data_IF_563445078966
#
_entry.id   IF_563445078966
#
_cell.length_a   1.000
_cell.length_b   1.000
_cell.length_c   1.000
_cell.angle_alpha   90.00
_cell.angle_beta   90.00
_cell.angle_gamma   90.00
#
_symmetry.space_group_name_H-M   'P 1'
#
loop_
_entity.id
_entity.type
_entity.pdbx_description
1 polymer ?
#
# COMPACT_ATOMS: atom_id res chain seq x y z
N UNK A 1 27.20 -4.25 3.86
CA UNK A 1 27.52 -3.46 2.84
C UNK A 1 29.36 -3.82 2.42
N UNK A 2 29.55 -4.60 3.57
CA UNK A 2 31.18 -4.98 3.42
C UNK A 2 31.06 -6.02 2.21
N UNK A 3 29.91 -7.03 1.98
CA UNK A 3 30.34 -8.27 1.72
C UNK A 3 30.10 -8.19 0.44
N UNK A 4 29.63 -7.00 -0.29
CA UNK A 4 29.29 -7.08 -1.01
C UNK A 4 30.32 -6.22 -2.48
N UNK A 5 31.44 -5.33 -1.71
CA UNK A 5 32.61 -4.85 -2.69
C UNK A 5 33.66 -5.83 -3.14
N UNK A 6 33.46 -7.75 -2.34
CA UNK A 6 34.43 -8.36 -3.07
C UNK A 6 33.41 -9.28 -4.17
N UNK A 7 32.33 -9.01 -4.72
CA UNK A 7 31.49 -9.57 -5.23
C UNK A 7 31.47 -8.79 -7.17
N UNK A 8 32.33 -10.06 -7.42
CA UNK A 8 32.23 -9.27 -9.28
C UNK A 8 30.36 -9.82 -9.96
N UNK A 9 30.12 -8.41 -9.78
CA UNK A 9 28.35 -8.72 -10.26
C UNK A 9 28.59 -7.47 -11.97
N UNK A 10 28.18 -8.38 -12.86
CA UNK A 10 28.23 -7.89 -13.95
C UNK A 10 27.06 -6.57 -14.15
N UNK A 11 27.34 -5.41 -14.52
CA UNK A 11 26.86 -4.00 -14.81
C UNK A 11 25.73 -4.19 -15.41
N UNK A 12 25.53 -5.00 -16.47
CA UNK A 12 24.38 -4.44 -17.52
C UNK A 12 23.42 -5.86 -16.70
N UNK A 13 23.48 -7.52 -16.45
CA UNK A 13 22.39 -8.12 -15.68
C UNK A 13 22.17 -7.61 -13.89
N UNK A 14 23.25 -7.41 -13.75
CA UNK A 14 23.63 -7.50 -11.93
C UNK A 14 23.22 -8.92 -11.25
N UNK A 15 23.94 -9.63 -12.35
CA UNK A 15 24.27 -11.25 -12.03
C UNK A 15 26.16 -11.62 -11.43
N UNK A 16 25.71 -11.92 -10.71
CA UNK A 16 27.05 -12.29 -9.66
C UNK A 16 27.60 -14.06 -9.68
N UNK A 17 28.59 -14.24 -10.74
CA UNK A 17 28.42 -15.76 -11.17
C UNK A 17 28.77 -16.39 -10.29
N UNK A 18 29.94 -15.99 -9.26
CA UNK A 18 30.01 -16.84 -8.12
C UNK A 18 29.48 -17.05 -7.32
N UNK A 19 28.09 -16.95 -6.91
CA UNK A 19 27.17 -17.05 -6.15
C UNK A 19 25.64 -17.35 -7.22
N UNK A 20 25.29 -17.65 -8.14
CA UNK A 20 24.21 -17.32 -9.17
C UNK A 20 23.07 -16.30 -8.37
N UNK A 21 23.48 -15.20 -8.12
CA UNK A 21 22.71 -14.22 -7.78
C UNK A 21 22.44 -12.87 -8.41
N UNK A 22 21.60 -12.35 -8.76
CA UNK A 22 20.88 -11.21 -9.06
C UNK A 22 20.84 -10.29 -8.26
N UNK A 23 21.52 -8.65 -8.34
CA UNK A 23 21.67 -7.67 -7.60
C UNK A 23 20.89 -6.54 -7.64
N UNK A 24 20.31 -5.75 -6.95
CA UNK A 24 19.82 -4.33 -7.79
C UNK A 24 20.67 -3.92 -8.28
N UNK A 25 20.57 -3.00 -9.48
CA UNK A 25 21.71 -2.17 -10.07
C UNK A 25 21.11 -0.93 -9.42
N UNK A 26 20.03 -0.72 -8.49
CA UNK A 26 19.55 0.87 -8.37
C UNK A 26 20.74 0.73 -7.08
N UNK A 27 20.53 2.51 -6.76
CA UNK A 27 21.41 2.35 -5.31
C UNK A 27 20.55 2.32 -4.17
N UNK A 28 21.23 1.41 -3.46
CA UNK A 28 20.78 1.10 -2.24
C UNK A 28 20.52 1.89 -0.97
N UNK A 29 19.39 2.28 -0.31
CA UNK A 29 19.35 2.92 0.74
C UNK A 29 19.56 2.18 1.96
N UNK A 30 19.58 3.01 3.28
CA UNK A 30 20.11 2.40 4.31
C UNK A 30 18.34 2.44 5.38
N UNK A 31 18.63 1.52 5.70
CA UNK A 31 17.25 1.28 6.74
C UNK A 31 17.23 2.09 8.16
N UNK A 32 16.39 2.23 8.89
CA UNK A 32 16.92 2.95 10.39
C UNK A 32 17.31 2.48 10.96
N UNK A 33 18.91 3.04 11.70
CA UNK A 33 19.63 1.83 12.65
C UNK A 33 18.75 1.72 13.93
N UNK A 34 17.78 2.54 14.54
CA UNK A 34 17.22 2.74 15.70
C UNK A 34 16.30 1.17 15.68
N UNK A 35 16.25 0.39 16.28
CA UNK A 35 15.81 -0.92 16.09
C UNK A 35 14.42 -1.03 16.87
N UNK A 36 14.10 0.31 18.07
CA UNK A 36 12.98 0.88 18.96
C UNK A 36 12.53 1.89 18.02
N UNK A 37 11.61 1.70 16.42
CA UNK A 37 10.96 3.05 15.67
C UNK A 37 10.09 1.93 15.18
N UNK A 38 9.06 2.02 15.33
CA UNK A 38 7.60 2.14 14.43
C UNK A 38 7.45 2.64 13.03
N UNK A 39 6.82 2.11 12.06
CA UNK A 39 6.85 2.67 11.11
C UNK A 39 6.14 4.21 11.15
N UNK A 40 4.94 4.30 11.77
CA UNK A 40 4.14 5.58 11.93
C UNK A 40 4.94 6.46 12.17
N UNK A 41 5.82 6.33 13.59
CA UNK A 41 7.14 7.00 14.17
C UNK A 41 8.21 7.69 12.80
N UNK A 42 8.92 6.82 11.88
CA UNK A 42 9.33 6.75 10.78
C UNK A 42 9.13 7.65 10.05
N UNK A 43 7.51 7.32 9.06
CA UNK A 43 6.79 7.94 8.46
C UNK A 43 6.96 9.62 8.91
N UNK A 44 6.13 9.91 9.82
CA UNK A 44 6.16 11.28 10.92
C UNK A 44 7.24 12.10 10.40
N UNK A 45 8.46 11.19 10.59
CA UNK A 45 10.12 12.02 10.81
C UNK A 45 10.33 12.60 9.54
N UNK A 46 9.81 12.29 8.21
CA UNK A 46 10.38 12.97 7.59
C UNK A 46 9.57 14.23 6.97
N UNK A 47 10.18 15.23 6.29
CA UNK A 47 9.88 16.70 5.89
C UNK A 47 8.76 16.39 5.04
N UNK A 48 7.09 16.69 5.18
CA UNK A 48 6.44 16.93 4.08
C UNK A 48 6.34 18.04 3.42
N UNK A 49 7.00 18.95 2.33
CA UNK A 49 6.53 19.75 1.87
C UNK A 49 5.18 20.36 1.31
N UNK A 50 4.26 19.18 1.08
CA UNK A 50 3.06 19.11 1.15
C UNK A 50 2.03 20.12 2.02
N UNK A 51 0.81 20.57 0.94
CA UNK A 51 0.03 21.19 2.70
C UNK A 51 -1.26 19.69 3.03
N UNK A 52 -1.67 19.49 1.41
CA UNK A 52 -3.02 17.99 1.74
C UNK A 52 -1.85 16.81 1.63
N UNK A 53 -2.16 16.12 2.50
CA UNK A 53 -2.39 14.80 2.43
C UNK A 53 -3.57 13.83 1.82
N UNK A 54 -4.64 14.18 2.23
CA UNK A 54 -5.69 13.34 1.51
C UNK A 54 -6.95 14.20 0.94
N UNK A 55 -7.37 13.70 0.15
CA UNK A 55 -8.73 14.15 -0.41
C UNK A 55 -9.68 13.17 -0.53
N UNK A 56 -11.13 13.36 -0.12
CA UNK A 56 -11.94 12.08 -0.17
C UNK A 56 -12.60 12.41 -1.98
N UNK A 57 -12.16 11.71 -2.85
CA UNK A 57 -12.68 12.30 -4.14
C UNK A 57 -14.29 12.92 -4.60
N UNK A 58 -15.57 12.16 -3.67
CA UNK A 58 -16.44 12.35 -3.83
C UNK A 58 -16.89 13.37 -3.22
N UNK A 59 -16.39 14.12 -1.78
CA UNK A 59 -17.40 15.13 -1.08
C UNK A 59 -15.96 16.44 -1.14
N UNK A 60 -15.09 15.81 -1.38
CA UNK A 60 -13.67 17.09 -1.32
C UNK A 60 -13.23 17.14 -0.43
N UNK A 61 -13.37 16.70 0.77
CA UNK A 61 -13.15 16.82 2.16
C UNK A 61 -11.64 16.44 1.88
N UNK A 62 -10.64 17.61 2.53
CA UNK A 62 -8.93 17.23 2.47
C UNK A 62 -8.65 16.76 3.81
N UNK A 63 -7.47 16.12 4.37
CA UNK A 63 -6.55 16.32 5.85
C UNK A 63 -5.45 16.65 5.11
N UNK A 64 -5.20 17.80 6.02
CA UNK A 64 -3.26 18.37 5.96
C UNK A 64 -3.14 17.19 6.18
N UNK A 65 -1.49 17.51 6.12
CA UNK A 65 -0.37 16.74 6.83
C UNK A 65 -0.68 16.69 8.53
N UNK A 66 -0.50 18.33 8.57
CA UNK A 66 -0.36 18.21 10.65
C UNK A 66 -2.36 17.88 10.92
N UNK A 67 -3.04 17.83 9.99
CA UNK A 67 -4.38 17.24 10.81
C UNK A 67 -4.40 15.87 10.47
N UNK A 68 -3.59 15.10 9.80
CA UNK A 68 -3.48 13.41 9.68
C UNK A 68 -2.65 12.72 10.76
N UNK A 69 -1.88 13.87 11.29
CA UNK A 69 -1.12 13.56 12.74
C UNK A 69 -1.47 14.06 13.61
N UNK A 70 -2.37 14.95 13.96
CA UNK A 70 -3.54 15.00 15.22
C UNK A 70 -4.16 14.22 15.28
N UNK A 71 -5.05 13.51 14.36
CA UNK A 71 -6.10 12.67 13.88
C UNK A 71 -5.39 11.16 14.52
N UNK A 72 -4.10 10.76 13.89
CA UNK A 72 -3.67 9.65 14.65
C UNK A 72 -2.97 9.94 15.93
N UNK A 73 -2.90 10.78 16.51
CA UNK A 73 -2.96 10.77 17.97
C UNK A 73 -3.98 10.97 18.75
N UNK A 74 -4.95 11.07 18.47
CA UNK A 74 -6.14 11.27 18.72
C UNK A 74 -6.67 9.53 19.06
N UNK A 75 -6.89 9.51 17.74
CA UNK A 75 -7.19 7.55 17.39
C UNK A 75 -6.44 6.95 18.02
N UNK A 76 -4.92 6.98 17.95
CA UNK A 76 -4.09 6.58 19.11
C UNK A 76 -4.89 6.22 20.39
N UNK A 77 -4.78 7.08 21.03
CA UNK A 77 -4.93 7.63 22.29
C UNK A 77 -6.39 6.78 22.33
N UNK A 78 -7.41 7.26 21.72
CA UNK A 78 -8.68 6.17 22.04
C UNK A 78 -8.34 4.78 21.98
N UNK A 79 -7.88 4.35 21.02
CA UNK A 79 -7.34 2.97 20.62
C UNK A 79 -6.80 2.54 22.16
N UNK A 80 -5.86 3.12 22.87
CA UNK A 80 -5.12 2.78 24.13
C UNK A 80 -6.55 2.73 24.80
N UNK A 81 -7.04 3.49 25.29
CA UNK A 81 -8.26 3.79 26.13
C UNK A 81 -9.13 2.61 26.31
N UNK A 82 -9.34 1.84 25.07
CA UNK A 82 -10.18 0.76 24.50
C UNK A 82 -9.83 -0.71 24.91
N UNK A 83 -8.19 -0.30 25.28
CA UNK A 83 -7.20 -1.73 25.44
C UNK A 83 -6.36 -2.12 24.68
N UNK A 84 -5.93 -1.19 23.77
CA UNK A 84 -5.47 -1.89 22.74
C UNK A 84 -4.18 -2.11 22.70
N UNK A 85 -3.41 -2.77 22.80
CA UNK A 85 -2.40 -2.79 23.23
C UNK A 85 -1.24 -3.55 22.06
N UNK A 86 0.05 -3.57 21.89
CA UNK A 86 1.02 -4.10 21.26
C UNK A 86 1.43 -5.56 21.15
N UNK A 87 1.12 -6.19 19.95
CA UNK A 87 1.05 -7.55 19.50
C UNK A 87 -0.79 -7.85 19.32
N UNK A 88 -2.01 -6.95 19.93
CA UNK A 88 -3.20 -6.95 19.47
C UNK A 88 -3.57 -7.22 17.91
N UNK A 89 -4.31 -8.01 17.17
CA UNK A 89 -4.87 -7.91 15.82
C UNK A 89 -6.30 -7.09 15.63
N UNK A 90 -5.98 -5.90 14.93
CA UNK A 90 -7.15 -5.07 14.64
C UNK A 90 -7.36 -5.34 13.08
N UNK A 91 -9.03 -5.95 13.08
CA UNK A 91 -9.19 -5.30 11.70
C UNK A 91 -10.09 -4.59 11.27
N UNK A 92 -10.02 -4.50 9.79
CA UNK A 92 -10.71 -3.19 8.84
C UNK A 92 -11.22 -3.72 7.67
N UNK A 93 -12.61 -3.83 7.84
CA UNK A 93 -13.53 -4.11 7.08
C UNK A 93 -14.19 -2.90 6.63
N UNK A 94 -13.65 -2.05 5.35
CA UNK A 94 -14.34 -0.97 5.07
C UNK A 94 -13.97 -0.67 3.12
N UNK A 95 -14.49 -0.48 2.54
CA UNK A 95 -14.09 0.67 1.47
C UNK A 95 -12.65 1.23 2.05
N UNK A 96 -12.15 2.00 0.62
CA UNK A 96 -11.06 2.95 0.93
C UNK A 96 -12.03 4.23 1.02
N UNK A 97 -11.16 4.87 1.96
CA UNK A 97 -11.28 6.58 2.65
C UNK A 97 -10.36 7.06 3.48
N UNK A 98 -10.30 8.69 3.75
CA UNK A 98 -9.40 9.28 4.25
C UNK A 98 -8.89 8.96 5.49
N UNK A 99 -9.97 7.80 6.16
CA UNK A 99 -9.60 7.29 7.67
C UNK A 99 -9.24 6.13 7.40
N UNK A 100 -8.25 5.56 6.75
CA UNK A 100 -8.12 4.11 6.71
C UNK A 100 -6.48 4.44 6.80
N UNK A 101 -5.93 5.12 6.44
CA UNK A 101 -4.40 5.52 6.87
C UNK A 101 -4.52 6.31 8.41
N UNK A 102 -5.69 6.99 8.41
CA UNK A 102 -5.39 7.10 10.37
C UNK A 102 -5.46 6.35 10.84
N UNK A 103 -6.18 5.38 10.68
CA UNK A 103 -6.46 3.80 11.94
C UNK A 103 -5.07 3.23 11.35
N UNK A 104 -5.00 2.95 10.34
CA UNK A 104 -3.69 2.08 10.55
C UNK A 104 -2.45 2.87 10.58
N UNK A 105 -1.86 3.88 10.59
CA UNK A 105 -0.99 4.56 11.14
C UNK A 105 -1.35 4.87 12.97
N UNK A 106 -2.33 4.41 13.25
CA UNK A 106 -2.40 4.97 14.80
C UNK A 106 -2.96 3.48 15.83
N UNK A 107 -3.17 2.36 15.02
CA UNK A 107 -2.74 1.26 15.01
C UNK A 107 -1.37 0.76 15.53
N UNK A 108 -0.59 0.78 14.35
CA UNK A 108 0.65 0.42 14.07
C UNK A 108 1.88 1.19 14.94
N UNK A 109 1.01 3.16 15.40
CA UNK A 109 1.62 3.43 16.86
C UNK A 109 1.92 2.67 17.78
N UNK A 110 0.59 1.88 18.31
CA UNK A 110 0.96 0.94 19.47
C UNK A 110 1.63 0.08 19.36
N UNK A 111 1.43 -0.64 18.39
CA UNK A 111 2.80 -1.91 18.09
C UNK A 111 1.48 -2.91 17.85
N UNK A 112 0.06 -1.99 17.70
CA UNK A 112 -0.95 -3.61 17.18
C UNK A 112 -0.51 -3.76 15.61
N UNK A 113 -1.26 -5.00 15.68
CA UNK A 113 -1.33 -5.66 14.17
C UNK A 113 -2.35 -5.08 13.25
N UNK A 114 -2.52 -4.57 11.96
CA UNK A 114 -3.62 -4.76 11.16
C UNK A 114 -3.68 -5.52 10.64
N UNK A 115 -4.73 -6.09 10.14
CA UNK A 115 -5.09 -7.32 9.08
C UNK A 115 -6.37 -6.19 8.73
N UNK A 116 -6.68 -6.90 7.22
CA UNK A 116 -7.56 -5.84 6.32
C UNK A 116 -8.51 -7.34 5.72
N UNK A 117 -9.57 -6.97 5.42
CA UNK A 117 -10.72 -7.76 4.75
C UNK A 117 -11.81 -7.01 3.40
N UNK A 118 -11.78 -7.33 2.27
CA UNK A 118 -12.72 -7.18 1.86
C UNK A 118 -14.56 -6.85 2.07
N UNK A 119 -14.84 -5.68 1.87
CA UNK A 119 -16.40 -5.79 2.95
C UNK A 119 -17.45 -6.26 1.87
N UNK A 120 -16.83 -6.35 0.54
CA UNK A 120 -17.57 -7.03 -0.24
C UNK A 120 -17.52 -9.04 0.38
N UNK A 121 -17.05 -9.42 1.12
CA UNK A 121 -16.76 -10.64 1.32
C UNK A 121 -18.45 -11.01 2.48
N UNK A 122 -18.33 -12.40 2.56
CA UNK A 122 -19.53 -12.91 2.76
C UNK A 122 -19.58 -13.05 4.76
N UNK A 123 -20.18 -13.46 5.41
CA UNK A 123 -20.41 -13.39 6.51
C UNK A 123 -19.10 -14.28 6.93
N UNK A 124 -19.63 -15.77 5.93
CA UNK A 124 -18.45 -16.92 6.63
C UNK A 124 -17.18 -16.60 6.14
N UNK A 125 -16.65 -15.76 5.16
CA UNK A 125 -15.58 -15.38 4.91
C UNK A 125 -15.09 -14.77 5.41
N UNK A 126 -15.67 -13.77 6.76
CA UNK A 126 -15.17 -13.24 7.52
C UNK A 126 -14.67 -13.85 8.90
N UNK A 127 -16.01 -14.19 9.26
CA UNK A 127 -15.59 -15.62 9.96
C UNK A 127 -14.73 -16.32 10.08
N UNK A 128 -14.20 -17.10 8.82
CA UNK A 128 -12.85 -17.65 8.79
C UNK A 128 -11.55 -17.00 9.15
N UNK A 129 -11.86 -15.75 8.70
CA UNK A 129 -10.39 -14.86 8.61
C UNK A 129 -10.33 -14.44 10.21
N UNK A 130 -11.23 -13.78 11.30
CA UNK A 130 -11.47 -13.53 12.31
C UNK A 130 -11.20 -14.60 13.28
N UNK A 131 -11.19 -16.04 12.97
CA UNK A 131 -10.91 -17.21 13.92
C UNK A 131 -9.56 -17.92 13.36
N UNK A 132 -8.86 -17.20 12.10
CA UNK A 132 -7.83 -17.24 12.44
C UNK A 132 -6.36 -15.88 12.50
N UNK A 133 -7.35 -15.14 12.72
CA UNK A 133 -6.74 -13.40 12.53
C UNK A 133 -6.69 -13.37 14.32
N UNK A 134 -7.66 -13.94 14.96
CA UNK A 134 -8.14 -13.17 16.47
C UNK A 134 -8.18 -12.13 16.55
N UNK A 135 -8.91 -11.18 16.02
CA UNK A 135 -8.79 -9.82 16.06
C UNK A 135 -9.58 -8.99 17.50
N UNK A 136 -9.12 -8.18 17.93
CA UNK A 136 -9.52 -7.68 18.97
C UNK A 136 -10.86 -6.66 19.28
N UNK A 137 -10.69 -5.70 18.03
CA UNK A 137 -11.37 -4.40 17.61
C UNK A 137 -11.38 -4.72 15.77
N UNK A 138 -13.04 -4.32 15.48
CA UNK A 138 -13.68 -4.54 14.00
C UNK A 138 -13.43 -2.44 13.83
N UNK A 139 -13.22 -2.26 12.78
CA UNK A 139 -13.23 -1.03 12.37
C UNK A 139 -14.01 -1.56 10.85
N UNK A 140 -15.14 -0.67 10.68
CA UNK A 140 -16.04 -1.36 9.78
C UNK A 140 -16.98 0.25 9.26
N UNK A 141 -17.64 -0.28 8.62
CA UNK A 141 -18.65 0.65 8.03
C UNK A 141 -20.42 0.25 8.10
N UNK A 142 -21.54 0.97 8.44
CA UNK A 142 -22.66 0.79 9.17
C UNK A 142 -23.20 -0.27 7.87
N UNK A 143 -22.71 -0.49 6.68
CA UNK A 143 -23.60 -0.92 5.30
C UNK A 143 -22.96 -2.80 5.80
N UNK A 144 -21.94 -2.80 6.33
CA UNK A 144 -21.05 -3.79 6.72
C UNK A 144 -21.40 -4.83 7.95
N UNK A 145 -22.11 -3.89 8.74
CA UNK A 145 -22.40 -4.57 10.54
C UNK A 145 -23.55 -5.79 10.05
N UNK A 146 -24.68 -5.57 8.96
CA UNK A 146 -25.57 -6.45 9.12
C UNK A 146 -24.49 -8.20 8.74
N UNK A 147 -23.41 -7.99 8.08
CA UNK A 147 -22.58 -9.25 7.97
C UNK A 147 -21.87 -9.90 9.53
N UNK A 148 -22.20 -8.77 10.20
CA UNK A 148 -20.71 -9.16 11.30
C UNK A 148 -21.99 -9.64 13.02
N UNK A 149 -23.32 -9.71 12.15
CA UNK A 149 -23.64 -10.17 13.23
C UNK A 149 -23.73 -11.26 14.12
N UNK A 150 -23.64 -11.34 15.28
CA UNK A 150 -22.99 -12.31 16.17
C UNK A 150 -21.34 -12.40 16.59
N UNK A 151 -21.04 -11.52 16.09
CA UNK A 151 -19.73 -11.22 16.68
C UNK A 151 -19.87 -10.51 17.76
N UNK A 152 -18.82 -11.15 18.89
CA UNK A 152 -18.97 -10.16 19.88
C UNK A 152 -17.69 -9.25 20.28
N UNK A 153 -17.06 -8.86 18.86
CA UNK A 153 -16.35 -7.95 19.31
C UNK A 153 -16.27 -6.37 19.42
N UNK A 154 -15.83 -5.84 19.94
CA UNK A 154 -16.15 -4.46 19.43
C UNK A 154 -16.64 -3.21 18.04
N UNK A 155 -16.92 -2.93 17.89
CA UNK A 155 -17.11 -2.14 16.54
C UNK A 155 -16.56 -0.46 16.99
N UNK A 156 -15.73 -0.63 15.97
CA UNK A 156 -15.73 1.48 15.90
C UNK A 156 -16.17 1.67 14.50
N UNK A 157 -17.28 2.70 14.23
CA UNK A 157 -17.56 2.74 12.87
C UNK A 157 -16.89 3.83 12.28
N UNK A 158 -16.52 3.87 10.98
CA UNK A 158 -15.72 4.70 10.28
C UNK A 158 -17.19 5.81 9.63
N UNK A 159 -18.04 5.28 9.54
CA UNK A 159 -19.16 6.50 8.97
C UNK A 159 -19.09 7.54 10.02
N UNK A 160 -18.97 8.94 8.99
CA UNK A 160 -19.23 10.26 10.18
C UNK A 160 -20.78 10.90 10.56
N UNK A 161 -21.97 10.18 9.83
CA UNK A 161 -22.94 10.61 10.82
C UNK A 161 -23.73 9.77 11.03
N UNK A 162 -23.53 8.86 12.06
CA UNK A 162 -24.89 7.75 12.69
C UNK A 162 -25.32 7.91 14.08
N UNK A 163 -26.22 7.62 13.93
CA UNK A 163 -27.19 7.70 15.29
C UNK A 163 -26.94 6.47 15.34
N UNK A 164 -26.12 6.13 16.66
CA UNK A 164 -26.04 4.67 17.42
C UNK A 164 -27.49 4.00 17.58
N UNK A 165 -28.07 3.76 16.75
CA UNK A 165 -29.04 2.84 16.41
C UNK A 165 -28.52 1.59 17.40
N UNK A 166 -29.01 1.81 18.30
CA UNK A 166 -28.43 -0.10 19.40
C UNK A 166 -29.00 -0.92 18.50
N UNK A 167 -28.67 -1.74 17.46
CA UNK A 167 -28.29 -2.73 16.77
C UNK A 167 -28.46 -3.71 17.74
N UNK A 168 -29.35 -4.19 18.67
CA UNK A 168 -28.85 -5.22 19.79
C UNK A 168 -28.10 -6.63 19.33
N UNK A 169 -27.79 -6.47 17.77
CA UNK A 169 -27.11 -7.82 17.08
C UNK A 169 -25.59 -7.10 17.26
N UNK A 170 -24.97 -6.43 17.58
CA UNK A 170 -23.48 -5.65 17.41
C UNK A 170 -23.04 -4.95 18.95
N UNK A 171 -22.15 -5.25 19.20
CA UNK A 171 -21.26 -4.11 20.83
C UNK A 171 -20.24 -3.06 19.56
N UNK A 172 -21.39 -1.89 18.91
CA UNK A 172 -20.83 -0.83 18.70
C UNK A 172 -20.14 -0.13 20.00
N UNK A 173 -18.81 0.30 19.96
CA UNK A 173 -18.31 1.25 20.80
C UNK A 173 -18.18 2.92 20.79
N UNK A 174 -17.84 2.93 19.44
CA UNK A 174 -18.00 4.15 19.19
C UNK A 174 -17.85 4.91 17.65
N UNK A 175 -17.27 5.90 16.99
CA UNK A 175 -17.57 5.68 15.95
C UNK A 175 -16.01 6.46 15.23
N UNK A 176 -15.25 6.83 14.17
CA UNK A 176 -13.92 7.67 13.90
C UNK A 176 -14.47 8.88 14.29
N UNK A 177 -15.46 9.37 14.01
CA UNK A 177 -15.75 11.37 14.12
C UNK A 177 -15.63 11.42 15.48
N UNK A 178 -16.42 10.59 16.76
CA UNK A 178 -15.92 11.08 18.16
C UNK A 178 -14.57 10.40 18.60
N UNK A 179 -13.59 9.41 18.09
CA UNK A 179 -12.21 9.36 18.58
C UNK A 179 -11.31 10.57 17.73
N UNK A 180 -12.06 11.22 16.22
CA UNK A 180 -11.29 12.61 15.74
C UNK A 180 -11.65 13.55 16.96
N UNK A 181 -11.89 13.18 17.70
CA UNK A 181 -12.59 14.64 18.70
C UNK A 181 -11.92 14.83 19.90
N UNK A 182 -10.83 13.84 20.18
CA UNK A 182 -10.25 13.99 21.45
C UNK A 182 -8.99 14.42 21.22
N UNK A 183 -9.32 14.74 22.43
CA UNK A 183 -7.64 15.70 22.74
C UNK A 183 -6.47 15.56 23.58
N UNK A 184 -5.31 15.31 23.14
CA UNK A 184 -4.18 14.56 23.51
C UNK A 184 -3.89 15.53 24.15
N UNK A 185 -3.56 15.36 25.79
CA UNK A 185 -2.24 16.25 26.24
C UNK A 185 -0.72 16.25 26.66
N UNK A 186 -0.93 14.67 25.88
CA UNK A 186 1.33 14.35 25.81
C UNK A 186 0.68 13.79 24.30
N UNK A 187 1.46 14.36 23.86
CA UNK A 187 2.13 14.00 21.94
C UNK A 187 3.03 12.94 22.29
N UNK A 188 2.92 11.99 23.37
CA UNK A 188 3.51 10.57 23.45
C UNK A 188 3.08 9.50 22.23
N UNK A 189 2.89 9.31 21.19
CA UNK A 189 2.09 8.15 20.35
C UNK A 189 2.40 6.69 20.71
N UNK A 190 3.51 6.68 21.57
CA UNK A 190 3.99 5.41 22.08
C UNK A 190 4.18 5.12 23.50
N UNK A 191 2.69 4.00 24.19
CA UNK A 191 3.16 3.73 24.92
C UNK A 191 3.74 2.66 25.34
N UNK A 192 3.63 1.86 24.59
CA UNK A 192 4.66 0.75 24.52
C UNK A 192 5.65 0.77 23.49
N UNK A 193 6.85 0.39 24.40
CA UNK A 193 8.31 -0.04 23.40
C UNK A 193 7.68 -0.95 21.83
N UNK A 194 7.34 -0.39 21.13
CA UNK A 194 7.21 -0.66 19.32
C UNK A 194 9.13 -1.32 18.68
N UNK A 195 9.44 -1.85 17.92
CA UNK A 195 10.47 -2.76 17.52
C UNK A 195 10.29 -3.14 16.01
N UNK A 196 11.68 -2.80 15.08
CA UNK A 196 10.97 -2.91 14.11
C UNK A 196 10.77 -4.55 13.46
N UNK A 197 11.26 -5.32 14.20
CA UNK A 197 10.67 -6.95 13.61
C UNK A 197 9.84 -7.18 14.15
N UNK A 198 9.21 -5.97 15.37
CA UNK A 198 7.46 -6.41 15.39
C UNK A 198 6.47 -6.34 14.23
N UNK A 199 5.67 -7.10 14.54
CA UNK A 199 4.48 -7.60 13.30
C UNK A 199 3.78 -5.91 13.25
N UNK A 200 3.07 -5.65 11.61
CA UNK A 200 2.46 -4.07 11.55
C UNK A 200 1.31 -4.44 11.09
N UNK A 201 1.94 -5.40 9.84
CA UNK A 201 0.44 -5.84 9.10
C UNK A 201 0.58 -7.28 9.28
N UNK A 202 -0.65 -8.24 9.11
CA UNK A 202 -1.02 -9.32 9.06
C UNK A 202 -2.14 -9.66 7.56
N UNK A 203 -1.79 -9.17 6.56
CA UNK A 203 -2.85 -9.62 5.49
C UNK A 203 -2.86 -10.64 4.66
N UNK A 204 -4.20 -11.00 4.04
CA UNK A 204 -4.58 -12.22 3.36
C UNK A 204 -3.89 -12.68 2.31
N UNK A 205 -3.38 -13.76 1.96
CA UNK A 205 -3.22 -13.51 0.54
C UNK A 205 -3.29 -15.63 0.00
N UNK A 206 -3.98 -15.59 -0.94
CA UNK A 206 -4.21 -17.32 -1.35
C UNK A 206 -2.46 -18.09 -1.60
N UNK A 207 -1.62 -16.67 -1.70
CA UNK A 207 -0.43 -17.65 -2.09
C UNK A 207 -0.04 -18.24 -3.46
N UNK A 208 0.80 -19.49 -3.44
CA UNK A 208 1.22 -20.32 -4.37
C UNK A 208 0.15 -21.76 -4.50
N UNK A 209 -0.55 -22.05 -3.72
CA UNK A 209 -1.15 -22.84 -3.13
C UNK A 209 -2.18 -22.92 -2.32
N UNK A 210 -3.53 -23.56 -2.42
CA UNK A 210 -4.22 -23.63 -0.90
C UNK A 210 -5.09 -22.66 -0.59
N UNK A 211 -5.59 -22.86 1.16
CA UNK A 211 -6.39 -21.76 1.29
C UNK A 211 -5.75 -20.32 1.46
N UNK A 212 -6.44 -19.20 1.68
CA UNK A 212 -6.03 -17.88 1.98
C UNK A 212 -5.20 -18.05 3.10
N UNK A 213 -3.90 -17.62 3.66
CA UNK A 213 -3.13 -17.50 4.50
C UNK A 213 -2.97 -15.69 4.99
N UNK A 214 -2.40 -15.92 6.53
CA UNK A 214 -2.05 -14.66 6.95
C UNK A 214 -0.63 -14.42 6.80
N UNK A 215 -0.23 -13.20 6.11
CA UNK A 215 1.26 -12.52 5.61
C UNK A 215 1.12 -11.64 6.35
N UNK A 216 2.81 -11.89 7.39
CA UNK A 216 3.49 -10.99 8.68
C UNK A 216 4.17 -10.29 8.07
N UNK A 217 3.52 -8.65 7.95
CA UNK A 217 4.95 -8.22 7.13
C UNK A 217 5.49 -7.21 8.81
N UNK A 218 6.53 -6.67 9.37
CA UNK A 218 6.91 -6.39 10.29
C UNK A 218 7.19 -5.32 9.92
N UNK A 219 6.89 -3.95 10.73
CA UNK A 219 7.58 -2.71 10.69
C UNK A 219 8.55 -2.41 9.98
N UNK A 220 10.06 -3.03 9.90
CA UNK A 220 11.06 -2.85 9.16
C UNK A 220 10.63 -3.29 7.47
N UNK A 221 9.95 -4.40 7.15
CA UNK A 221 9.55 -4.24 6.06
C UNK A 221 8.70 -3.12 5.26
N UNK A 222 8.16 -2.61 6.21
CA UNK A 222 6.98 -1.60 5.55
C UNK A 222 7.79 0.04 5.30
N UNK A 223 8.88 -0.34 6.46
CA UNK A 223 9.92 0.74 6.33
C UNK A 223 10.64 0.72 4.70
N UNK A 224 11.16 -0.09 4.47
CA UNK A 224 11.26 -0.88 3.27
C UNK A 224 10.78 -0.74 1.75
N UNK A 225 9.67 -0.51 2.17
CA UNK A 225 8.79 -0.31 1.27
C UNK A 225 8.51 1.47 1.29
N UNK A 226 8.49 2.31 2.45
CA UNK A 226 7.77 3.49 1.91
C UNK A 226 9.33 4.41 2.10
N UNK A 227 10.27 3.51 2.20
CA UNK A 227 12.03 4.38 2.18
C UNK A 227 11.79 4.10 0.26
N UNK A 228 11.84 2.93 -0.49
CA UNK A 228 11.68 2.76 -1.58
C UNK A 228 10.98 3.77 -2.51
N UNK A 229 9.92 3.84 -1.91
CA UNK A 229 8.84 5.40 -2.48
C UNK A 229 9.61 6.96 -2.35
N UNK A 230 10.52 6.83 -1.19
CA UNK A 230 11.08 8.29 -1.27
C UNK A 230 12.37 8.43 -1.53
N UNK A 231 13.11 6.94 -1.89
CA UNK A 231 14.22 7.18 -2.55
C UNK A 231 14.16 6.89 -4.13
N UNK A 232 12.83 6.91 -4.53
CA UNK A 232 12.30 6.91 -6.09
C UNK A 232 11.57 8.49 -6.29
N UNK A 233 11.26 9.40 -5.25
CA UNK A 233 10.66 10.75 -5.14
C UNK A 233 12.12 11.83 -6.19
N UNK A 234 11.46 12.11 -7.35
CA UNK A 234 12.41 13.27 -8.05
C UNK A 234 11.92 14.71 -7.19
N UNK A 235 12.81 15.04 -6.53
CA UNK A 235 12.24 16.60 -5.96
C UNK A 235 12.54 17.94 -6.84
N UNK A 236 12.91 17.27 -7.97
CA UNK A 236 12.43 18.57 -8.97
C UNK A 236 11.23 18.34 -10.23
N UNK A 237 10.41 17.30 -9.41
CA UNK A 237 8.98 17.39 -10.18
C UNK A 237 7.88 17.76 -9.53
N UNK A 238 8.30 18.73 -8.34
CA UNK A 238 7.25 19.57 -7.57
C UNK A 238 6.32 18.13 -6.69
N UNK A 239 5.36 19.38 -5.98
CA UNK A 239 3.82 18.53 -5.67
C UNK A 239 3.45 17.23 -6.93
N UNK A 240 3.75 16.17 -6.25
CA UNK A 240 2.76 15.02 -6.90
C UNK A 240 1.77 14.70 -6.24
N UNK A 241 0.55 14.64 -7.22
CA UNK A 241 -0.42 14.55 -6.88
C UNK A 241 -0.98 12.56 -7.34
N UNK A 242 -1.42 11.61 -6.19
CA UNK A 242 -1.64 10.62 -6.63
C UNK A 242 -3.28 10.15 -6.71
N UNK A 243 -3.75 9.00 -7.41
CA UNK A 243 -5.32 8.75 -7.24
C UNK A 243 -4.55 7.56 -6.52
N UNK A 244 -6.19 6.62 -5.29
CA UNK A 244 -5.99 5.53 -4.91
C UNK A 244 -7.44 5.29 -5.40
N UNK A 245 -7.75 4.78 -6.56
CA UNK A 245 -8.41 3.94 -7.09
C UNK A 245 -8.74 2.21 -6.51
N UNK A 246 -7.26 1.93 -6.06
CA UNK A 246 -7.29 0.27 -6.06
C UNK A 246 -7.30 0.09 -4.05
N UNK A 247 -7.88 -1.24 -4.17
CA UNK A 247 -8.42 -1.09 -2.38
C UNK A 247 -7.20 -1.37 -1.57
N UNK A 248 -7.24 -0.32 -0.71
CA UNK A 248 -6.55 -0.48 0.47
C UNK A 248 -6.54 -1.64 1.52
N UNK A 249 -7.45 -2.07 1.13
CA UNK A 249 -7.46 -3.83 1.83
C UNK A 249 -6.53 -4.99 1.03
N UNK A 250 -5.20 -4.43 0.61
CA UNK A 250 -5.16 -5.14 -0.63
C UNK A 250 -3.63 -4.64 -0.27
N UNK A 251 -2.65 -5.31 -0.64
CA UNK A 251 -0.93 -4.86 0.11
C UNK A 251 -1.14 -3.31 -1.34
N UNK A 252 -1.14 -3.36 -2.38
CA UNK A 252 -0.88 -2.52 -3.11
C UNK A 252 -1.47 -1.07 -2.69
N UNK A 253 -2.80 -1.42 -2.53
CA UNK A 253 -3.26 0.05 -1.66
C UNK A 253 -2.93 0.57 -0.19
N UNK A 254 -2.73 -0.49 0.22
CA UNK A 254 -2.68 -0.27 1.94
C UNK A 254 -1.10 0.67 1.86
N UNK A 255 -0.01 -0.51 0.87
CA UNK A 255 1.76 0.03 1.07
C UNK A 255 1.82 1.11 0.22
N UNK A 256 0.79 1.50 -0.92
CA UNK A 256 1.22 2.65 -1.72
C UNK A 256 0.33 3.73 -0.74
N UNK A 257 -1.02 4.10 -0.42
CA UNK A 257 -1.68 4.72 -0.28
C UNK A 257 -1.84 4.99 1.92
N UNK A 258 -1.93 4.01 2.09
CA UNK A 258 -1.79 3.97 3.81
C UNK A 258 -0.53 4.59 4.37
N UNK A 259 0.61 4.35 3.69
CA UNK A 259 1.62 4.21 4.46
C UNK A 259 2.91 4.68 3.18
N UNK A 260 2.69 4.23 2.01
CA UNK A 260 4.31 4.39 1.36
C UNK A 260 4.20 6.10 0.67
N UNK A 261 2.97 7.20 -0.01
CA UNK A 261 2.81 7.98 -0.41
C UNK A 261 3.25 9.25 0.89
N UNK A 262 3.08 9.01 1.85
CA UNK A 262 3.52 9.93 3.01
C UNK A 262 4.63 10.20 3.21
N UNK A 263 5.67 9.57 3.00
CA UNK A 263 7.21 10.07 2.89
C UNK A 263 7.32 10.41 1.61
N UNK A 264 6.79 11.19 0.57
CA UNK A 264 7.54 11.56 -0.35
C UNK A 264 6.28 12.99 0.08
N UNK A 265 5.41 13.39 1.20
CA UNK A 265 4.65 14.39 0.95
C UNK A 265 3.84 14.35 -0.31
N UNK A 266 3.24 13.31 -0.63
CA UNK A 266 2.59 13.78 -1.64
C UNK A 266 1.22 13.60 -1.47
N UNK A 267 0.36 14.38 -2.47
CA UNK A 267 -1.23 14.54 -2.10
C UNK A 267 -2.00 13.44 -2.52
N UNK A 268 -3.03 12.95 -1.38
CA UNK A 268 -3.26 11.58 -2.22
C UNK A 268 -5.20 11.57 -2.56
N UNK A 269 -5.92 11.46 -3.47
CA UNK A 269 -6.96 11.78 -3.81
C UNK A 269 -7.63 10.21 -3.83
N UNK A 270 -8.55 10.12 -2.65
CA UNK A 270 -8.72 8.21 -2.95
C UNK A 270 -10.44 8.97 -2.96
N UNK A 271 -10.83 7.43 -3.74
CA UNK A 271 -12.08 7.15 -4.43
C UNK A 271 -12.15 5.90 -3.65
N UNK A 272 -13.49 5.52 -2.83
CA UNK A 272 -14.21 4.92 -2.06
C UNK A 272 -14.18 2.96 -2.39
N UNK A 273 -14.36 3.44 -4.31
CA UNK A 273 -14.52 2.32 -4.81
C UNK A 273 -13.94 2.49 -6.62
N UNK A 274 -13.36 1.90 -6.69
CA UNK A 274 -13.26 2.29 -8.25
C UNK A 274 -14.23 2.58 -9.11
N UNK A 275 -14.87 3.94 -10.05
CA UNK A 275 -15.46 3.93 -11.20
C UNK A 275 -14.70 4.75 -12.03
N UNK A 276 -15.01 4.70 -13.33
CA UNK A 276 -13.97 5.04 -14.24
C UNK A 276 -14.50 6.96 -14.54
N UNK A 277 -15.67 7.17 -14.64
CA UNK A 277 -16.22 8.48 -14.68
C UNK A 277 -15.67 9.28 -13.41
N UNK A 278 -16.08 8.81 -12.26
CA UNK A 278 -15.13 9.32 -11.06
C UNK A 278 -13.76 9.57 -11.02
N UNK A 279 -13.23 8.23 -11.66
CA UNK A 279 -11.64 8.84 -11.68
C UNK A 279 -11.10 9.65 -12.85
N UNK A 280 -12.00 9.76 -13.71
CA UNK A 280 -11.31 10.06 -14.82
C UNK A 280 -11.94 11.96 -14.31
N UNK A 281 -12.93 12.09 -13.40
CA UNK A 281 -13.42 13.48 -12.77
C UNK A 281 -12.41 13.91 -12.33
N UNK A 282 -11.78 13.13 -11.10
CA UNK A 282 -10.96 13.75 -10.15
C UNK A 282 -9.29 13.56 -10.97
N UNK A 283 -8.88 12.86 -11.65
CA UNK A 283 -7.98 13.59 -12.43
C UNK A 283 -7.84 15.17 -13.35
N UNK A 284 -8.87 14.82 -13.42
CA UNK A 284 -9.22 16.38 -14.21
C UNK A 284 -9.37 17.51 -13.33
N UNK A 285 -10.06 17.50 -11.52
CA UNK A 285 -10.21 18.23 -10.95
C UNK A 285 -9.39 18.70 -9.92
N UNK A 286 -8.46 17.49 -9.43
CA UNK A 286 -7.36 17.65 -8.85
C UNK A 286 -6.47 17.24 -9.31
N UNK A 287 -6.18 17.32 -10.52
CA UNK A 287 -5.03 17.30 -11.47
C UNK A 287 -3.66 16.18 -11.23
N UNK A 288 -4.28 15.21 -10.94
CA UNK A 288 -3.50 13.84 -10.89
C UNK A 288 -2.41 13.78 -11.69
N UNK A 289 -1.49 13.49 -10.91
CA UNK A 289 0.02 13.32 -12.52
C UNK A 289 -0.05 11.73 -12.24
N UNK A 290 -0.36 10.56 -11.53
CA UNK A 290 -0.04 9.28 -11.39
C UNK A 290 -1.18 8.56 -10.98
N UNK A 291 -1.23 7.57 -11.94
CA UNK A 291 -2.63 7.12 -11.83
C UNK A 291 -2.11 5.48 -11.86
N UNK A 292 -2.51 4.74 -10.71
CA UNK A 292 -2.61 3.50 -10.68
C UNK A 292 -3.46 2.55 -10.99
N UNK A 293 -3.16 1.78 -12.19
CA UNK A 293 -4.17 1.00 -12.60
C UNK A 293 -4.29 -0.71 -12.50
N UNK A 294 -4.92 -1.15 -12.63
CA UNK A 294 -4.54 -2.63 -13.41
C UNK A 294 -5.07 -3.28 -14.93
N UNK A 295 -4.49 -4.38 -15.19
CA UNK A 295 -4.70 -4.68 -16.65
C UNK A 295 -6.11 -4.46 -17.26
N UNK A 296 -7.20 -4.97 -16.75
CA UNK A 296 -9.00 -4.77 -17.26
C UNK A 296 -8.96 -2.93 -17.59
N UNK A 297 -8.79 -1.75 -16.67
CA UNK A 297 -9.06 -0.59 -16.09
C UNK A 297 -8.09 -0.20 -17.50
N UNK A 298 -7.05 -0.38 -17.89
CA UNK A 298 -5.84 0.05 -18.44
C UNK A 298 -6.64 -0.33 -20.17
N UNK A 299 -7.28 -1.23 -20.50
CA UNK A 299 -7.69 -1.99 -21.76
C UNK A 299 -9.24 -1.20 -22.06
N UNK A 300 -10.02 -0.80 -20.61
CA UNK A 300 -11.25 -0.16 -20.90
C UNK A 300 -10.80 1.41 -21.19
N UNK A 301 -9.88 1.64 -20.79
CA UNK A 301 -8.99 3.11 -20.97
C UNK A 301 -8.57 3.50 -22.90
N UNK A 302 -7.96 2.38 -23.13
CA UNK A 302 -7.74 2.39 -24.62
C UNK A 302 -9.03 2.23 -25.79
N UNK A 303 -9.84 1.48 -25.13
CA UNK A 303 -11.08 1.57 -26.14
C UNK A 303 -11.96 2.44 -26.42
N UNK A 304 -12.00 2.96 -25.22
CA UNK A 304 -12.85 4.29 -25.01
C UNK A 304 -11.78 5.59 -25.23
N UNK A 305 -10.74 5.71 -25.32
CA UNK A 305 -9.68 6.60 -25.06
C UNK A 305 -10.30 7.68 -26.29
N UNK A 306 -10.99 7.80 -26.96
CA UNK A 306 -11.17 8.76 -28.16
C UNK A 306 -12.69 9.77 -27.10
N UNK A 307 -13.62 9.06 -26.77
CA UNK A 307 -14.39 9.62 -25.58
C UNK A 307 -13.94 10.28 -24.57
N UNK A 308 -13.04 9.42 -23.97
CA UNK A 308 -12.56 9.86 -22.60
C UNK A 308 -11.44 11.40 -22.75
N UNK A 309 -10.75 11.58 -23.81
CA UNK A 309 -10.05 12.37 -24.59
C UNK A 309 -11.08 13.65 -24.88
N UNK A 310 -12.14 13.56 -25.44
CA UNK A 310 -13.24 14.62 -25.52
C UNK A 310 -13.87 15.04 -24.47
N UNK A 311 -14.01 14.20 -23.33
CA UNK A 311 -14.55 14.38 -22.24
C UNK A 311 -13.82 14.95 -21.10
N UNK A 312 -12.76 14.77 -20.63
CA UNK A 312 -11.73 14.71 -19.78
C UNK A 312 -10.36 15.80 -20.19
N UNK A 313 -9.92 16.28 -19.12
CA UNK A 313 -8.86 16.81 -19.35
C UNK A 313 -7.83 16.14 -18.76
N UNK A 314 -7.29 15.63 -19.43
CA UNK A 314 -5.79 14.40 -18.83
C UNK A 314 -4.33 15.49 -18.62
N UNK A 315 -4.33 16.24 -19.11
CA UNK A 315 -3.17 16.79 -19.52
C UNK A 315 -2.48 17.12 -18.07
N UNK A 316 -2.44 16.77 -16.99
CA UNK A 316 -2.05 16.64 -15.77
C UNK A 316 -1.14 15.56 -15.71
N UNK A 317 -1.83 14.18 -16.26
CA UNK A 317 -1.35 12.98 -15.50
C UNK A 317 0.09 12.59 -16.85
N UNK A 318 0.98 12.61 -15.62
CA UNK A 318 2.42 12.24 -16.23
C UNK A 318 2.38 10.79 -16.73
N UNK A 319 2.16 9.72 -15.67
CA UNK A 319 2.37 8.55 -15.87
C UNK A 319 1.25 7.83 -15.27
N UNK A 320 0.82 5.73 -15.60
CA UNK A 320 0.20 5.24 -15.00
C UNK A 320 1.17 4.09 -14.79
N UNK A 321 1.03 3.67 -13.62
CA UNK A 321 1.83 2.02 -13.25
C UNK A 321 0.34 1.53 -13.16
N UNK A 322 0.67 0.24 -13.80
CA UNK A 322 0.07 -0.97 -14.22
C UNK A 322 0.54 -2.25 -13.70
N UNK A 323 -0.08 -2.87 -12.57
CA UNK A 323 0.49 -4.22 -11.93
C UNK A 323 -0.71 -4.95 -11.65
N UNK A 324 -0.32 -6.20 -11.03
CA UNK A 324 -1.01 -7.34 -10.53
C UNK A 324 -1.11 -8.53 -11.79
N UNK A 325 -1.11 -7.95 -13.04
CA UNK A 325 -1.18 -9.07 -14.21
C UNK A 325 -0.28 -8.63 -15.13
N UNK A 326 -0.09 -9.74 -16.00
CA UNK A 326 0.98 -9.04 -16.78
C UNK A 326 0.43 -8.50 -18.12
N UNK A 327 0.71 -7.50 -18.46
CA UNK A 327 0.35 -6.90 -19.77
C UNK A 327 0.98 -6.76 -21.46
N UNK A 328 0.10 -6.98 -22.37
CA UNK A 328 0.21 -7.71 -23.32
C UNK A 328 1.09 -6.41 -24.43
N UNK A 329 1.97 -6.48 -24.89
CA UNK A 329 2.61 -5.39 -25.84
C UNK A 329 1.79 -4.86 -26.72
N UNK A 330 0.94 -5.36 -27.16
CA UNK A 330 -0.38 -4.64 -28.17
C UNK A 330 -0.67 -3.74 -27.24
N UNK A 331 -1.54 -4.00 -25.89
CA UNK A 331 -2.01 -3.02 -25.01
C UNK A 331 -1.32 -1.85 -24.77
N UNK A 332 0.06 -2.27 -24.56
CA UNK A 332 0.85 -1.24 -24.33
C UNK A 332 1.03 0.05 -25.46
N UNK A 333 1.20 -0.74 -26.92
CA UNK A 333 1.64 -0.28 -28.43
C UNK A 333 0.35 0.51 -28.33
N UNK A 334 -0.81 -0.10 -27.96
CA UNK A 334 -2.52 0.77 -28.28
C UNK A 334 -2.22 2.38 -27.38
N UNK A 335 -1.95 1.97 -26.06
CA UNK A 335 -2.16 3.02 -24.59
C UNK A 335 -1.43 3.92 -25.44
N UNK A 336 -0.17 3.64 -26.16
CA UNK A 336 0.91 4.94 -26.14
C UNK A 336 0.47 5.74 -27.27
N UNK A 337 -0.18 5.09 -28.15
CA UNK A 337 -0.87 5.88 -29.07
C UNK A 337 -2.03 7.03 -28.80
N UNK A 338 -2.65 6.01 -27.97
CA UNK A 338 -3.78 7.12 -27.71
C UNK A 338 -3.06 7.84 -26.33
N UNK A 339 -2.74 8.29 -26.15
CA UNK A 339 -2.08 8.36 -24.98
C UNK A 339 -0.56 8.98 -25.23
N UNK A 340 -0.10 9.86 -25.81
CA UNK A 340 1.42 9.66 -26.26
C UNK A 340 2.56 10.31 -25.13
N UNK A 341 1.57 11.05 -24.16
CA UNK A 341 2.35 12.36 -23.25
C UNK A 341 2.39 11.47 -22.08
N UNK A 342 1.71 10.41 -21.84
CA UNK A 342 1.56 9.41 -20.29
C UNK A 342 2.37 8.24 -20.69
N UNK A 343 3.31 8.33 -19.60
CA UNK A 343 4.47 6.99 -19.54
C UNK A 343 3.53 5.71 -18.75
N UNK A 344 3.83 5.09 -19.71
CA UNK A 344 3.37 3.40 -18.78
C UNK A 344 4.21 2.46 -18.29
N UNK A 345 4.42 2.53 -17.26
CA UNK A 345 5.05 2.25 -16.24
C UNK A 345 4.31 0.32 -15.73
N UNK A 346 5.02 -0.48 -15.64
CA UNK A 346 5.20 -1.56 -15.15
C UNK A 346 5.69 -2.36 -13.90
N UNK A 347 4.83 -2.71 -12.80
CA UNK A 347 6.19 -3.26 -11.55
C UNK A 347 5.48 -4.82 -11.34
N UNK A 348 6.49 -5.99 -10.61
CA UNK A 348 5.95 -6.88 -9.91
C UNK A 348 5.76 -7.06 -8.86
N UNK A 349 4.81 -7.11 -8.02
CA UNK A 349 5.16 -7.29 -6.24
C UNK A 349 4.14 -8.39 -5.90
N UNK A 350 4.09 -8.79 -4.69
CA UNK A 350 3.50 -9.71 -4.43
C UNK A 350 3.06 -9.54 -2.75
N UNK A 351 2.04 -9.81 -2.37
CA UNK A 351 1.87 -9.78 -0.75
C UNK A 351 2.58 -10.11 0.28
N UNK A 352 3.66 -11.31 -0.23
CA UNK A 352 4.63 -11.40 0.91
C UNK A 352 5.95 -10.91 0.42
N UNK A 353 5.94 -10.41 -0.83
CA UNK A 353 7.37 -8.97 -1.28
C UNK A 353 7.27 -8.27 -0.07
N UNK A 354 6.24 -7.39 0.34
CA UNK A 354 5.57 -6.50 1.16
C UNK A 354 5.50 -5.28 0.27
N UNK A 355 6.57 -4.93 -0.71
CA UNK A 355 6.21 -3.96 -1.35
C UNK A 355 6.96 -4.55 -3.37
N UNK A 356 7.32 -3.59 -4.01
CA UNK A 356 7.55 -3.88 -5.37
C UNK A 356 9.08 -4.98 -5.31
N UNK A 357 8.87 -6.09 -6.03
CA UNK A 357 10.06 -6.91 -6.27
C UNK A 357 10.77 -6.43 -7.51
N UNK A 358 10.15 -5.83 -8.37
CA UNK A 358 10.74 -5.31 -9.43
C UNK A 358 9.87 -4.24 -10.08
N UNK A 359 10.48 -3.14 -10.82
CA UNK A 359 9.49 -1.99 -10.75
C UNK A 359 10.23 -1.08 -12.28
N UNK A 360 9.69 -0.91 -13.46
CA UNK A 360 9.84 0.74 -14.14
C UNK A 360 9.97 1.84 -13.64
N UNK A 361 11.22 2.58 -13.64
CA UNK A 361 11.06 3.87 -13.55
C UNK A 361 11.62 4.69 -14.16
N UNK A 362 12.55 4.08 -15.32
CA UNK A 362 12.97 5.73 -16.01
C UNK A 362 12.18 5.03 -17.57
N UNK A 363 12.13 6.51 -18.51
CA UNK A 363 11.63 6.21 -20.14
C UNK A 363 12.26 4.71 -21.02
N UNK A 364 13.57 4.83 -20.44
CA UNK A 364 14.29 4.00 -21.39
C UNK A 364 13.77 2.34 -20.57
N UNK A 365 13.53 1.89 -19.51
CA UNK A 365 12.89 1.17 -19.21
C UNK A 365 11.63 0.77 -19.39
N UNK A 366 10.80 1.49 -19.18
CA UNK A 366 9.67 1.60 -20.00
C UNK A 366 9.72 0.94 -21.51
N UNK A 367 10.20 1.34 -22.23
CA UNK A 367 10.47 0.58 -23.65
C UNK A 367 10.78 -0.75 -24.00
N UNK A 368 11.10 -1.69 -22.92
CA UNK A 368 10.93 -3.01 -22.52
C UNK A 368 9.87 -3.56 -22.57
N UNK A 369 9.43 -4.00 -23.61
CA UNK A 369 8.01 -4.74 -23.68
C UNK A 369 8.14 -5.89 -22.84
N UNK A 370 7.42 -6.57 -22.56
CA UNK A 370 6.78 -7.72 -21.33
C UNK A 370 7.92 -7.81 -20.01
N UNK A 371 9.06 -6.80 -20.01
CA UNK A 371 9.56 -6.63 -18.66
C UNK A 371 8.62 -6.21 -17.57
N UNK A 372 8.93 -6.56 -16.69
CA UNK A 372 8.79 -5.88 -15.24
C UNK A 372 9.66 -4.86 -14.44
N UNK A 373 10.45 -4.61 -15.57
CA UNK A 373 11.29 -3.62 -14.66
C UNK A 373 12.91 -4.38 -14.42
N UNK A 374 13.44 -3.75 -13.82
CA UNK A 374 14.34 -3.54 -12.53
C UNK A 374 14.08 -4.40 -10.85
N UNK A 375 15.31 -5.08 -10.55
CA UNK A 375 15.17 -5.04 -8.95
C UNK A 375 15.00 -3.99 -7.90
N UNK A 376 14.42 -4.02 -7.36
CA UNK A 376 14.15 -2.57 -6.21
C UNK A 376 14.87 -2.63 -5.62
N UNK A 377 15.74 -1.43 -4.92
CA UNK A 377 17.14 -1.48 -4.50
C UNK A 377 16.85 -2.14 -3.07
N UNK A 378 18.18 -2.73 -2.59
CA UNK A 378 18.06 -3.51 -1.36
C UNK A 378 17.88 -5.25 -1.43
N UNK A 379 17.34 -5.08 -2.85
CA UNK A 379 16.74 -6.31 -3.08
C UNK A 379 17.83 -7.37 -3.85
N UNK A 380 18.03 -8.98 -3.66
CA UNK A 380 18.72 -9.53 -4.55
C UNK A 380 17.52 -10.80 -4.70
N UNK A 381 18.02 -11.45 -6.37
CA UNK A 381 16.95 -12.27 -6.78
C UNK A 381 17.72 -13.85 -7.21
N UNK A 382 17.22 -14.92 -7.02
CA UNK A 382 17.74 -15.98 -8.07
C UNK A 382 16.64 -16.48 -8.80
N UNK A 383 16.83 -16.59 -9.90
CA UNK A 383 16.16 -17.75 -10.57
C UNK A 383 16.46 -19.45 -10.45
N UNK A 384 15.14 -19.99 -10.33
CA UNK A 384 15.73 -21.59 -9.51
C UNK A 384 15.14 -22.30 -10.50
N UNK A 385 15.33 -23.18 -10.88
CA UNK A 385 14.62 -24.35 -11.63
C UNK A 385 13.79 -25.08 -10.46
N UNK A 386 12.52 -25.30 -10.93
CA UNK A 386 11.24 -25.61 -10.07
C UNK A 386 11.90 -26.94 -9.62
N UNK A 387 11.91 -28.15 -10.71
CA UNK A 387 12.51 -29.35 -10.79
C UNK A 387 13.59 -29.84 -9.87
N UNK A 388 14.87 -29.34 -9.88
CA UNK A 388 16.35 -29.89 -9.60
C UNK A 388 16.61 -28.79 -8.69
N UNK A 389 15.83 -27.44 -8.56
CA UNK A 389 16.55 -26.09 -7.47
C UNK A 389 17.78 -25.90 -7.43
N UNK A 390 18.68 -26.03 -8.79
CA UNK A 390 19.42 -24.95 -8.90
C UNK A 390 19.42 -23.40 -9.08
N UNK A 391 20.13 -23.04 -9.32
CA UNK A 391 20.36 -21.74 -9.84
C UNK A 391 20.59 -21.64 -10.82
N UNK A 392 19.72 -20.84 -11.46
CA UNK A 392 19.94 -20.85 -13.39
C UNK A 392 20.77 -18.90 -13.24
N UNK A 393 21.34 -19.09 -15.00
CA UNK A 393 22.61 -18.07 -15.14
C UNK A 393 20.94 -16.88 -16.44
N UNK A 394 21.46 -16.17 -16.25
CA UNK A 394 21.37 -14.61 -17.24
C UNK A 394 20.02 -15.62 -18.46
N UNK A 395 19.27 -14.96 -18.99
CA UNK A 395 18.04 -15.10 -19.78
C UNK A 395 17.72 -17.03 -19.73
N UNK A 396 17.71 -17.23 -18.78
CA UNK A 396 17.09 -18.72 -18.22
C UNK A 396 15.74 -18.88 -17.40
N UNK A 397 14.99 -19.44 -17.72
CA UNK A 397 13.71 -19.56 -17.17
C UNK A 397 13.26 -19.78 -15.99
N UNK A 398 12.99 -20.17 -14.65
CA UNK A 398 12.58 -20.56 -13.93
C UNK A 398 11.80 -20.18 -12.48
N UNK A 399 11.59 -20.58 -11.54
CA UNK A 399 11.21 -19.69 -10.74
C UNK A 399 11.69 -18.67 -9.84
N UNK A 400 11.41 -17.52 -9.20
CA UNK A 400 11.96 -16.22 -9.28
C UNK A 400 11.73 -16.25 -7.56
N UNK A 401 13.28 -15.77 -6.71
CA UNK A 401 13.35 -16.43 -5.34
C UNK A 401 13.83 -14.57 -5.40
N UNK A 402 12.95 -14.32 -4.14
CA UNK A 402 13.43 -12.79 -3.89
C UNK A 402 14.10 -12.63 -2.33
N UNK A 403 15.32 -11.76 -1.74
CA UNK A 403 15.74 -11.94 -0.52
C UNK A 403 16.08 -10.53 -0.95
N UNK A 404 15.37 -9.81 0.84
CA UNK A 404 16.16 -8.53 1.04
C UNK A 404 15.00 -7.99 2.33
N UNK A 405 14.98 -6.57 2.31
CA UNK A 405 14.32 -5.97 3.85
C UNK A 405 12.99 -5.81 3.46
N UNK A 406 12.29 -6.11 2.49
CA UNK A 406 10.67 -5.90 2.34
C UNK A 406 10.23 -7.51 2.20
N UNK A 407 11.01 -8.42 2.02
CA UNK A 407 10.92 -9.95 2.04
C UNK A 407 9.64 -10.12 3.80
N UNK A 408 8.43 -10.05 3.45
CA UNK A 408 7.43 -10.81 4.60
C UNK A 408 8.10 -11.64 5.86
N UNK A 409 8.00 -11.58 6.69
CA UNK A 409 8.75 -12.11 8.34
C UNK A 409 8.96 -13.65 8.30
#
# INVERSE_FOLDING_TARGET
>A
MAEISSLRIDPRSGFCSSNSTFYSKRVPFPLPSNHALDITTFISSYPHHGKTAFIDAATGRHLSFSQLWQSVDSVSTCLSELGIRKGNVVIIIAPNSIFLPIVCLSVMSLGAIITTSNPLNTSREFAVQMADSKPVLVFTTTQVVPKLAGSPLPIVLLDEQVATEKTGQVKIVTTISEMLKKETKDKIRVKDRVYQDDAATLLYSSGTTGASKGVISSHRNLMALTQSFSHLSNPEKGEQTHICAVPMFHIYGFGAFAVGKLTQGSKVVILSKFDMKEMLSAVEKYRVTCLPLVPPILLVMVKEADEIRKKYDLSSLESIVCGGAPLSKDLINRFREKFPSIDIRQGYAMTESTGFGASMETPEECLKYGSVGLLSPNLEAKIVDPTTGMALEVNQKGELWLRGPSIMK
#
